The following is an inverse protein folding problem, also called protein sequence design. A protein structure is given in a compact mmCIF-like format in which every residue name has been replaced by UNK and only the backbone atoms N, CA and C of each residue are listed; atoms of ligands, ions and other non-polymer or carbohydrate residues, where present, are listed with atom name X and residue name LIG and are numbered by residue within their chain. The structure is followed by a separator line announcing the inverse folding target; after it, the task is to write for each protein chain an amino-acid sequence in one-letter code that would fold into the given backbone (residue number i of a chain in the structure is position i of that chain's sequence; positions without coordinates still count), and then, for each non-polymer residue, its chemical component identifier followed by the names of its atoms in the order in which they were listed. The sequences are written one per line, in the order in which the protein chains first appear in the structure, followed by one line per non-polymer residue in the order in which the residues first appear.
data_IF_343756279001
#
_entry.id   IF_343756279001
#
_cell.length_a   1.000
_cell.length_b   1.000
_cell.length_c   1.000
_cell.angle_alpha   90.00
_cell.angle_beta   90.00
_cell.angle_gamma   90.00
#
_symmetry.space_group_name_H-M   'P 1'
#
loop_
_entity.id
_entity.type
_entity.pdbx_description
1 polymer ?
#
# COMPACT_ATOMS: atom_id res chain seq x y z
N UNK A 1 17.16 -6.64 -23.40
CA UNK A 1 18.01 -6.45 -23.03
C UNK A 1 18.64 -5.27 -21.52
N UNK A 2 19.18 -5.13 -21.27
CA UNK A 2 19.58 -3.99 -20.48
C UNK A 2 18.44 -2.88 -20.51
N UNK A 3 19.07 -2.43 -21.79
CA UNK A 3 17.85 -1.18 -21.71
C UNK A 3 16.71 -1.25 -22.14
N UNK A 4 16.34 -2.31 -22.47
CA UNK A 4 14.51 -2.64 -22.52
C UNK A 4 14.19 -2.71 -21.08
N UNK A 5 15.06 -3.24 -20.24
CA UNK A 5 14.48 -3.41 -18.75
C UNK A 5 14.17 -2.18 -18.66
N UNK A 6 15.62 -1.38 -18.24
CA UNK A 6 15.29 0.05 -17.59
C UNK A 6 14.17 1.00 -18.15
N UNK A 7 13.94 0.84 -19.28
CA UNK A 7 13.37 1.97 -20.21
C UNK A 7 11.51 1.36 -20.21
N UNK A 8 11.57 -0.32 -19.89
CA UNK A 8 10.32 -0.81 -19.71
C UNK A 8 9.50 -0.61 -18.14
N UNK A 9 10.19 -1.37 -17.51
CA UNK A 9 10.06 -1.60 -15.64
C UNK A 9 10.40 -0.39 -14.95
N UNK A 10 11.58 0.26 -15.30
CA UNK A 10 12.36 1.42 -14.33
C UNK A 10 11.72 2.18 -14.56
N UNK A 11 11.50 2.80 -16.23
CA UNK A 11 10.87 4.41 -16.10
C UNK A 11 9.73 4.41 -16.50
N UNK A 12 9.14 3.24 -17.53
CA UNK A 12 7.45 3.39 -17.74
C UNK A 12 6.82 2.89 -16.65
N UNK A 13 7.03 1.85 -16.15
CA UNK A 13 6.08 0.81 -15.40
C UNK A 13 5.89 1.30 -14.17
N UNK A 14 7.14 2.24 -13.33
CA UNK A 14 7.44 2.68 -11.99
C UNK A 14 7.75 4.22 -12.73
N UNK A 15 8.48 4.56 -13.02
CA UNK A 15 8.90 6.44 -12.48
C UNK A 15 7.93 7.19 -13.33
N UNK A 16 7.28 7.15 -14.62
CA UNK A 16 6.47 7.59 -14.89
C UNK A 16 5.05 7.74 -14.55
N UNK A 17 4.61 6.61 -13.72
CA UNK A 17 3.67 6.30 -12.75
C UNK A 17 3.33 7.62 -11.63
N UNK A 18 4.98 7.01 -10.77
CA UNK A 18 5.52 7.80 -9.65
C UNK A 18 4.87 9.26 -9.80
N UNK A 19 5.32 10.02 -10.97
CA UNK A 19 5.58 11.20 -11.53
C UNK A 19 4.08 11.76 -12.07
N UNK A 20 3.19 11.15 -12.38
CA UNK A 20 1.78 11.48 -13.44
C UNK A 20 1.23 12.76 -12.79
N UNK A 21 1.02 13.18 -10.99
CA UNK A 21 0.48 13.59 -10.82
C UNK A 21 1.19 14.75 -10.96
N UNK A 22 2.50 15.16 -10.56
CA UNK A 22 3.36 16.59 -10.95
C UNK A 22 3.35 16.92 -12.24
N UNK A 23 3.05 16.23 -13.13
CA UNK A 23 2.58 16.75 -14.64
C UNK A 23 1.13 17.16 -14.67
N UNK A 24 0.05 16.33 -14.00
CA UNK A 24 -1.58 17.00 -14.29
C UNK A 24 -2.29 18.16 -13.53
N UNK A 25 -1.38 18.15 -12.00
CA UNK A 25 -2.01 19.01 -11.36
C UNK A 25 -1.03 20.36 -10.86
N UNK A 26 -0.44 20.74 -12.12
CA UNK A 26 0.67 22.18 -11.82
C UNK A 26 1.47 22.34 -10.66
N UNK A 27 2.09 21.41 -10.28
CA UNK A 27 3.20 21.73 -8.86
C UNK A 27 4.07 22.33 -9.29
N UNK A 28 4.63 22.89 -7.69
CA UNK A 28 6.10 23.29 -8.07
C UNK A 28 7.21 22.66 -8.76
N UNK A 29 7.40 21.28 -8.68
CA UNK A 29 8.33 20.37 -9.17
C UNK A 29 7.22 20.33 -10.18
N UNK A 30 6.65 20.49 -11.10
CA UNK A 30 6.44 20.09 -12.29
C UNK A 30 7.20 20.30 -13.57
N UNK A 31 7.99 21.12 -13.45
CA UNK A 31 9.24 21.67 -14.64
C UNK A 31 10.29 20.82 -13.95
N UNK A 32 10.39 19.93 -12.65
CA UNK A 32 11.86 19.42 -12.56
C UNK A 32 11.63 17.68 -13.02
N UNK A 33 10.42 17.54 -12.95
CA UNK A 33 9.39 15.86 -13.18
C UNK A 33 9.37 15.92 -15.13
N UNK A 34 9.27 17.40 -15.45
CA UNK A 34 9.10 16.98 -16.93
C UNK A 34 10.81 17.40 -17.41
N UNK A 35 11.61 17.88 -17.10
CA UNK A 35 13.36 17.71 -17.04
C UNK A 35 13.86 16.86 -16.96
N UNK A 36 13.46 15.89 -15.94
CA UNK A 36 13.68 14.60 -15.58
C UNK A 36 13.30 13.31 -16.88
N UNK A 37 12.13 13.69 -16.93
CA UNK A 37 11.69 12.53 -17.80
C UNK A 37 12.29 12.99 -19.61
N UNK A 38 12.33 13.98 -20.03
CA UNK A 38 12.74 14.71 -21.30
C UNK A 38 14.06 13.91 -21.21
N UNK A 39 15.33 14.11 -20.20
CA UNK A 39 16.55 14.06 -20.30
C UNK A 39 16.57 12.27 -20.11
N UNK A 40 15.51 11.66 -19.90
CA UNK A 40 15.77 9.66 -19.54
C UNK A 40 15.82 9.90 -20.79
N UNK A 41 14.13 9.93 -21.71
CA UNK A 41 13.72 9.76 -23.32
C UNK A 41 15.00 9.82 -24.20
N UNK A 42 15.22 11.58 -23.70
CA UNK A 42 16.45 11.64 -24.67
C UNK A 42 17.53 10.70 -24.65
N UNK A 43 18.33 10.55 -23.74
CA UNK A 43 19.39 9.49 -23.10
C UNK A 43 18.66 8.03 -24.06
N UNK A 44 17.81 7.56 -23.82
CA UNK A 44 17.13 6.19 -24.10
C UNK A 44 17.17 6.35 -25.84
N UNK A 45 16.98 7.60 -26.04
CA UNK A 45 16.62 7.20 -27.67
C UNK A 45 18.27 7.31 -28.47
N UNK A 46 19.04 8.11 -27.58
CA UNK A 46 20.00 7.62 -28.10
C UNK A 46 21.23 6.12 -28.10
N UNK A 47 20.88 5.77 -27.05
CA UNK A 47 20.96 4.09 -26.77
C UNK A 47 20.33 3.26 -27.18
N UNK A 48 19.06 3.80 -28.02
CA UNK A 48 18.46 3.07 -28.70
C UNK A 48 18.88 3.16 -30.59
N UNK A 49 19.30 4.54 -30.86
CA UNK A 49 19.50 4.89 -32.26
C UNK A 49 20.20 3.74 -33.00
N UNK A 50 21.45 2.80 -32.49
CA UNK A 50 21.90 2.24 -33.00
C UNK A 50 21.36 0.86 -33.75
N UNK A 51 20.13 0.69 -32.99
CA UNK A 51 19.35 -0.66 -33.08
C UNK A 51 17.83 -0.52 -33.82
N UNK A 52 17.23 0.63 -33.42
CA UNK A 52 16.01 1.10 -33.90
C UNK A 52 15.75 2.05 -34.45
N UNK A 53 17.01 2.86 -35.35
CA UNK A 53 17.03 4.50 -36.03
C UNK A 53 15.90 5.06 -36.17
N UNK A 54 15.17 4.55 -37.14
CA UNK A 54 13.86 5.39 -37.86
C UNK A 54 13.23 5.52 -36.69
N UNK A 55 12.98 4.77 -35.72
CA UNK A 55 11.94 4.86 -34.60
C UNK A 55 12.61 5.97 -33.77
N UNK A 56 13.78 5.48 -33.31
CA UNK A 56 14.56 6.42 -32.15
C UNK A 56 14.80 7.95 -33.21
N UNK A 57 14.46 8.48 -34.00
CA UNK A 57 14.76 9.40 -34.93
C UNK A 57 13.32 9.89 -34.98
N UNK A 58 12.10 9.60 -35.42
CA UNK A 58 10.43 9.64 -35.30
C UNK A 58 10.40 10.51 -34.19
N UNK A 59 10.90 9.61 -32.53
CA UNK A 59 10.59 9.61 -31.44
C UNK A 59 11.28 11.17 -30.91
N UNK A 60 12.29 11.33 -31.48
CA UNK A 60 13.47 12.36 -30.87
C UNK A 60 12.96 13.72 -31.85
N UNK A 61 12.44 13.35 -32.94
CA UNK A 61 11.22 14.55 -33.81
C UNK A 61 10.31 15.31 -32.87
N UNK A 62 9.91 14.39 -32.13
CA UNK A 62 8.50 14.74 -31.65
C UNK A 62 9.04 15.94 -29.93
N UNK A 63 10.16 15.22 -29.53
CA UNK A 63 11.27 16.50 -28.86
C UNK A 63 11.77 17.69 -29.18
N UNK A 64 11.68 17.50 -30.39
CA UNK A 64 12.26 18.93 -31.20
C UNK A 64 13.91 19.32 -31.19
N UNK A 65 14.33 17.67 -31.49
CA UNK A 65 15.57 17.04 -31.94
C UNK A 65 15.87 17.02 -33.14
N UNK A 66 17.28 17.62 -33.50
CA UNK A 66 17.66 17.24 -34.73
C UNK A 66 17.76 16.25 -35.09
N UNK A 67 17.87 15.32 -36.22
CA UNK A 67 18.21 13.71 -36.56
C UNK A 67 19.67 13.68 -36.65
N UNK A 68 20.31 15.03 -37.44
CA UNK A 68 21.61 14.60 -37.35
C UNK A 68 22.41 14.41 -35.99
N UNK A 69 21.76 15.34 -34.88
CA UNK A 69 22.48 15.57 -33.67
C UNK A 69 22.36 13.63 -32.97
N UNK A 70 21.16 13.25 -32.95
CA UNK A 70 20.75 11.61 -32.80
C UNK A 70 21.82 10.99 -32.78
N UNK A 71 21.93 11.07 -34.76
CA UNK A 71 23.00 10.01 -34.99
C UNK A 71 24.56 10.46 -34.66
N UNK A 72 24.58 11.60 -34.70
CA UNK A 72 26.31 12.53 -35.07
C UNK A 72 26.56 12.61 -33.59
N UNK A 73 25.91 13.44 -32.38
CA UNK A 73 26.26 13.74 -31.58
C UNK A 73 26.84 13.32 -30.21
N UNK A 74 27.26 11.75 -30.78
CA UNK A 74 28.02 11.57 -29.77
C UNK A 74 27.41 10.12 -28.67
N UNK A 75 28.25 9.32 -28.36
CA UNK A 75 27.70 8.73 -27.26
C UNK A 75 26.93 9.02 -25.58
N UNK A 76 26.29 8.86 -25.20
CA UNK A 76 25.73 9.50 -23.92
C UNK A 76 27.08 9.49 -22.70
N UNK A 77 26.88 10.28 -22.19
CA UNK A 77 28.10 10.73 -21.33
C UNK A 77 27.58 10.12 -20.05
N UNK A 78 28.81 9.51 -19.11
CA UNK A 78 28.61 9.07 -17.96
C UNK A 78 28.44 10.19 -16.68
N UNK A 79 27.50 10.61 -16.26
CA UNK A 79 27.40 11.46 -15.15
C UNK A 79 27.39 10.96 -13.85
N UNK A 80 28.77 10.83 -13.02
CA UNK A 80 29.39 9.97 -11.39
C UNK A 80 28.06 10.82 -10.67
N UNK A 81 28.20 11.92 -10.73
CA UNK A 81 27.71 12.88 -9.91
C UNK A 81 26.01 12.83 -9.80
N UNK A 82 25.49 12.09 -11.07
CA UNK A 82 23.80 11.70 -10.68
C UNK A 82 23.56 10.24 -10.12
N UNK A 83 24.96 9.63 -9.87
CA UNK A 83 24.53 8.03 -8.89
C UNK A 83 24.61 8.19 -7.63
N UNK A 84 23.46 8.00 -7.25
CA UNK A 84 23.74 8.00 -5.91
C UNK A 84 22.55 6.86 -5.08
N UNK A 85 23.55 5.85 -4.18
CA UNK A 85 22.67 4.80 -4.23
C UNK A 85 21.56 4.84 -2.51
N UNK A 86 21.89 6.19 -1.90
CA UNK A 86 20.95 6.97 -0.97
C UNK A 86 19.38 7.50 -1.63
N UNK A 87 19.59 8.09 -3.21
CA UNK A 87 17.90 8.28 -3.78
C UNK A 87 17.45 7.22 -4.56
N UNK A 88 18.56 6.00 -4.99
CA UNK A 88 17.87 4.73 -5.90
C UNK A 88 17.08 3.92 -4.41
N UNK A 89 17.71 4.00 -3.25
CA UNK A 89 16.78 3.55 -1.67
C UNK A 89 15.86 4.33 -1.52
N UNK A 90 15.60 5.56 -1.84
CA UNK A 90 14.39 6.27 -1.58
C UNK A 90 13.60 5.94 -2.31
N UNK A 91 13.71 5.90 -3.83
CA UNK A 91 12.58 5.83 -4.91
C UNK A 91 12.25 4.09 -5.39
N UNK A 92 13.29 3.41 -4.70
CA UNK A 92 12.91 1.67 -3.72
C UNK A 92 11.77 1.60 -3.18
N UNK A 93 11.93 2.28 -1.94
CA UNK A 93 10.73 2.58 -0.73
C UNK A 93 9.61 3.30 -1.38
N UNK A 94 9.65 3.93 -2.37
CA UNK A 94 8.24 4.96 -2.91
C UNK A 94 7.84 3.76 -3.57
N UNK A 95 8.55 2.62 -4.57
CA UNK A 95 7.93 1.80 -5.14
C UNK A 95 7.61 1.09 -5.27
N UNK A 96 8.12 0.21 -3.78
CA UNK A 96 7.72 -0.89 -2.87
C UNK A 96 6.49 -0.31 -2.13
N UNK A 97 5.99 0.61 -1.92
CA UNK A 97 5.07 1.09 -0.68
C UNK A 97 4.04 1.65 -1.95
N UNK A 98 4.13 1.72 -3.08
CA UNK A 98 3.17 2.04 -4.00
C UNK A 98 2.73 0.97 -4.90
N UNK A 99 3.40 -0.11 -4.98
CA UNK A 99 2.91 -1.45 -5.22
C UNK A 99 2.27 -2.27 -4.28
N UNK A 100 2.49 -2.19 -2.92
CA UNK A 100 1.73 -3.15 -2.69
C UNK A 100 0.22 -1.88 -1.93
N UNK A 101 0.28 -0.98 -1.99
CA UNK A 101 -0.98 -0.10 -1.75
C UNK A 101 -1.81 -0.22 -3.21
N UNK A 102 -1.33 -0.73 -4.29
CA UNK A 102 -2.26 -0.94 -5.37
C UNK A 102 -2.44 -2.30 -5.69
N UNK A 103 -1.98 -3.21 -5.42
CA UNK A 103 -2.47 -5.13 -4.76
C UNK A 103 -3.14 -5.23 -3.73
N UNK A 104 -2.87 -4.16 -2.46
CA UNK A 104 -4.12 -3.79 -1.78
C UNK A 104 -5.61 -3.51 -2.29
N UNK A 105 -5.99 -2.33 -2.90
CA UNK A 105 -6.90 -1.76 -3.73
C UNK A 105 -7.44 -3.33 -4.86
N UNK A 106 -6.33 -3.75 -5.61
CA UNK A 106 -7.36 -4.44 -6.51
C UNK A 106 -7.32 -5.83 -5.60
N UNK A 107 -7.23 -6.34 -5.08
CA UNK A 107 -7.31 -7.75 -3.98
C UNK A 107 -8.66 -7.17 -2.91
N UNK A 108 -9.13 -6.09 -2.59
CA UNK A 108 -10.20 -6.18 -1.81
C UNK A 108 -11.53 -4.93 -3.06
N UNK A 109 -11.13 -5.27 -4.42
CA UNK A 109 -12.11 -4.54 -5.38
C UNK A 109 -12.12 -3.42 -5.45
N UNK A 110 -11.44 -2.28 -4.88
CA UNK A 110 -11.08 -0.70 -5.30
C UNK A 110 -10.74 -0.45 -6.18
N UNK A 111 -11.22 0.51 -7.27
CA UNK A 111 -10.48 1.49 -8.12
C UNK A 111 -9.32 2.22 -7.91
N UNK A 112 -8.29 1.84 -8.67
CA UNK A 112 -7.02 2.38 -8.56
C UNK A 112 -7.43 4.14 -8.20
N UNK A 113 -8.40 4.65 -8.52
CA UNK A 113 -8.64 6.30 -8.83
C UNK A 113 -9.21 6.66 -7.13
N UNK A 114 -9.94 5.69 -6.58
CA UNK A 114 -10.87 5.70 -5.40
C UNK A 114 -10.03 5.97 -4.33
N UNK A 115 -10.16 6.95 -3.37
CA UNK A 115 -9.39 7.59 -2.10
C UNK A 115 -9.30 6.44 -0.96
N UNK A 116 -8.10 6.40 -0.20
CA UNK A 116 -8.02 5.45 0.82
C UNK A 116 -7.88 6.58 2.38
N UNK A 117 -8.36 6.67 2.98
CA UNK A 117 -8.47 7.89 4.17
C UNK A 117 -6.95 8.28 4.95
N UNK A 118 -6.57 6.62 5.35
CA UNK A 118 -5.31 7.55 6.06
C UNK A 118 -4.27 5.76 5.83
N UNK A 119 -3.63 5.93 5.77
CA UNK A 119 -2.12 4.65 5.72
C UNK A 119 -1.37 5.58 6.82
N UNK A 120 -1.22 4.81 7.84
CA UNK A 120 0.37 4.77 8.61
C UNK A 120 1.32 3.55 8.26
N UNK A 121 2.77 4.67 7.87
CA UNK A 121 4.07 3.60 7.39
C UNK A 121 4.65 3.24 8.95
N UNK A 122 5.13 1.53 8.76
CA UNK A 122 6.03 1.91 9.88
C UNK A 122 6.83 1.38 9.37
N UNK A 123 8.17 1.82 9.60
CA UNK A 123 9.65 1.50 9.01
C UNK A 123 10.56 1.87 9.71
N UNK A 124 12.24 1.16 9.95
CA UNK A 124 12.98 1.88 10.41
C UNK A 124 13.87 3.23 9.98
N UNK A 125 13.58 3.16 8.14
CA UNK A 125 14.35 4.65 7.62
C UNK A 125 12.96 5.27 7.60
N UNK A 126 12.47 6.16 8.59
CA UNK A 126 11.93 7.12 8.94
C UNK A 126 11.95 8.49 7.67
N UNK A 127 13.24 8.94 8.37
CA UNK A 127 13.65 9.96 7.04
C UNK A 127 13.77 9.66 5.74
N UNK A 128 13.64 8.32 4.84
CA UNK A 128 14.12 7.85 3.79
C UNK A 128 12.87 8.37 3.36
N UNK A 129 11.85 7.59 3.58
CA UNK A 129 10.47 7.23 3.07
C UNK A 129 9.75 8.56 3.08
N UNK A 130 9.88 10.10 4.28
CA UNK A 130 9.59 10.57 4.25
C UNK A 130 9.66 11.79 3.02
N UNK A 131 11.40 11.56 2.73
CA UNK A 131 11.44 12.05 1.16
C UNK A 131 10.51 11.81 0.20
N UNK A 132 9.88 10.92 -0.03
CA UNK A 132 9.03 10.20 -1.12
C UNK A 132 7.34 9.84 -0.71
N UNK A 133 7.47 10.56 0.25
CA UNK A 133 5.79 10.60 1.06
C UNK A 133 4.85 11.47 -0.02
N UNK A 134 4.62 12.16 -1.05
CA UNK A 134 4.24 13.32 -1.89
C UNK A 134 4.03 11.84 -3.41
N UNK A 135 5.00 11.34 -3.61
CA UNK A 135 5.10 10.48 -4.59
C UNK A 135 3.92 9.40 -4.18
N UNK A 136 4.03 9.01 -3.30
CA UNK A 136 3.07 7.71 -2.58
C UNK A 136 2.31 8.24 -2.44
N UNK A 137 1.54 9.28 -1.94
CA UNK A 137 0.00 9.63 -1.73
C UNK A 137 -0.59 10.37 -2.63
N UNK A 138 0.21 10.63 -4.02
CA UNK A 138 -0.27 11.03 -4.97
C UNK A 138 -0.95 10.42 -6.33
N UNK A 139 0.18 8.94 -6.05
CA UNK A 139 -0.15 7.98 -6.80
C UNK A 139 -0.95 7.50 -6.30
N UNK A 140 -1.17 7.01 -5.41
CA UNK A 140 -2.11 6.06 -4.81
C UNK A 140 -3.37 6.88 -4.18
N UNK A 141 -3.15 8.21 -4.39
CA UNK A 141 -4.90 8.50 -3.54
C UNK A 141 -5.17 8.76 -2.30
N UNK A 142 -4.25 8.94 -1.79
CA UNK A 142 -4.36 8.83 -0.22
C UNK A 142 -4.27 10.44 0.59
N UNK A 143 -5.35 10.41 1.51
CA UNK A 143 -6.04 12.03 2.20
C UNK A 143 -4.69 11.67 3.11
N UNK A 144 -4.27 10.71 3.85
CA UNK A 144 -3.43 11.30 5.03
C UNK A 144 -2.50 10.02 4.97
N UNK A 145 -0.86 10.79 4.73
CA UNK A 145 0.18 9.21 5.50
C UNK A 145 0.66 10.33 6.49
N UNK A 146 1.00 8.93 8.07
CA UNK A 146 2.05 9.27 8.75
C UNK A 146 3.14 8.10 8.75
N UNK A 147 4.40 8.44 9.04
CA UNK A 147 5.32 8.02 8.95
C UNK A 147 6.04 7.40 9.97
N UNK A 148 5.76 6.61 10.99
CA UNK A 148 6.94 6.31 12.12
C UNK A 148 7.64 4.75 12.19
N UNK A 149 8.18 4.98 13.57
CA UNK A 149 9.26 3.95 13.61
C UNK A 149 8.34 2.99 14.50
N UNK A 150 9.12 1.38 14.33
CA UNK A 150 8.16 0.62 15.28
C UNK A 150 7.20 -0.14 14.46
N UNK A 151 5.72 -0.67 15.65
CA UNK A 151 5.11 -1.63 14.97
C UNK A 151 3.71 -0.70 15.25
N UNK A 152 2.50 -1.08 14.55
CA UNK A 152 1.05 -0.95 14.55
C UNK A 152 1.06 -1.37 16.06
N UNK A 153 0.31 -0.79 16.97
CA UNK A 153 -0.43 -1.22 18.48
C UNK A 153 -2.04 -1.14 17.62
N UNK A 154 -2.25 -2.34 17.77
CA UNK A 154 -3.76 -3.07 17.03
C UNK A 154 -4.49 -3.69 18.63
N UNK A 155 -5.45 -3.50 18.56
CA UNK A 155 -6.51 -5.36 19.11
C UNK A 155 -7.81 -5.71 18.37
N UNK A 156 -7.66 -6.62 18.93
CA UNK A 156 -8.80 -7.04 18.17
C UNK A 156 -9.99 -6.73 18.69
N UNK A 157 -11.05 -6.25 18.02
CA UNK A 157 -12.49 -5.93 18.07
C UNK A 157 -13.12 -7.37 17.98
N UNK A 158 -13.95 -7.76 18.61
CA UNK A 158 -14.94 -8.80 18.08
C UNK A 158 -16.30 -8.09 17.90
N UNK A 159 -17.09 -8.27 16.50
CA UNK A 159 -17.35 -7.82 15.97
C UNK A 159 -19.21 -8.28 16.13
N UNK A 160 -19.05 -9.79 16.02
CA UNK A 160 -20.20 -10.93 16.10
C UNK A 160 -19.54 -12.02 16.94
N UNK A 161 -20.46 -12.35 17.76
CA UNK A 161 -20.80 -13.78 18.39
C UNK A 161 -21.72 -14.50 17.93
N UNK A 162 -21.49 -15.81 17.01
CA UNK A 162 -22.70 -16.43 16.88
C UNK A 162 -22.75 -18.40 18.09
N UNK A 163 -24.09 -18.41 18.04
CA UNK A 163 -23.78 -19.51 19.27
C UNK A 163 -23.85 -20.77 17.91
N UNK A 164 -23.01 -21.82 18.39
CA UNK A 164 -22.84 -23.21 17.63
C UNK A 164 -23.95 -23.94 18.59
N UNK A 165 -24.68 -24.02 17.26
CA UNK A 165 -25.86 -24.76 17.88
C UNK A 165 -25.87 -26.20 17.98
N UNK A 166 -25.21 -26.86 17.58
CA UNK A 166 -24.48 -28.44 17.41
C UNK A 166 -23.97 -28.72 18.98
N UNK A 167 -23.56 -27.32 19.59
CA UNK A 167 -22.60 -27.46 21.01
C UNK A 167 -23.45 -26.97 21.74
N UNK A 168 -24.63 -25.78 21.66
CA UNK A 168 -24.98 -25.54 22.91
C UNK A 168 -26.67 -26.24 22.99
N UNK A 169 -27.17 -26.81 22.14
CA UNK A 169 -28.28 -27.45 21.77
C UNK A 169 -28.60 -28.42 22.86
N UNK A 170 -27.48 -29.45 22.56
CA UNK A 170 -27.51 -30.89 22.95
C UNK A 170 -27.32 -30.48 24.68
N UNK A 171 -25.79 -29.50 25.17
CA UNK A 171 -25.55 -29.47 26.72
C UNK A 171 -26.80 -28.64 27.32
N UNK A 172 -27.21 -27.96 27.00
CA UNK A 172 -28.17 -26.66 28.09
C UNK A 172 -29.78 -27.00 27.41
N UNK A 173 -29.92 -27.65 26.48
CA UNK A 173 -31.57 -28.05 26.31
C UNK A 173 -32.63 -26.94 26.53
N UNK A 174 -33.39 -26.89 27.27
CA UNK A 174 -34.37 -25.83 27.99
C UNK A 174 -33.62 -24.54 27.57
N UNK A 175 -32.24 -24.91 28.39
CA UNK A 175 -31.65 -23.43 28.73
C UNK A 175 -31.28 -22.68 27.02
N UNK A 176 -30.57 -23.55 26.44
CA UNK A 176 -30.21 -22.71 24.87
C UNK A 176 -30.64 -21.53 24.90
N UNK A 177 -32.26 -21.39 24.50
CA UNK A 177 -32.44 -19.96 23.94
C UNK A 177 -31.91 -19.34 25.20
N UNK A 178 -32.15 -19.19 26.40
CA UNK A 178 -31.44 -18.04 27.38
C UNK A 178 -29.98 -17.67 26.92
N UNK A 179 -29.27 -18.64 26.59
CA UNK A 179 -27.84 -18.46 25.73
C UNK A 179 -28.00 -17.46 24.50
N UNK A 180 -28.36 -17.84 23.43
CA UNK A 180 -28.85 -17.34 22.56
C UNK A 180 -29.80 -16.19 22.20
N UNK A 181 -30.80 -15.67 23.31
CA UNK A 181 -30.77 -14.66 23.78
C UNK A 181 -29.83 -13.68 24.39
N UNK A 182 -28.93 -13.95 25.57
CA UNK A 182 -27.96 -13.23 25.99
C UNK A 182 -26.78 -13.02 24.78
N UNK A 183 -26.35 -13.57 24.22
CA UNK A 183 -25.52 -13.62 23.09
C UNK A 183 -26.10 -12.96 22.12
N UNK A 184 -27.24 -12.32 21.96
CA UNK A 184 -28.12 -11.46 20.90
C UNK A 184 -28.23 -9.97 21.25
N UNK A 185 -28.32 -9.78 22.59
CA UNK A 185 -28.52 -8.77 23.25
C UNK A 185 -27.00 -8.14 23.64
N UNK A 186 -26.22 -8.56 24.29
CA UNK A 186 -25.04 -8.19 24.72
C UNK A 186 -24.02 -7.94 23.85
N UNK A 187 -23.15 -6.61 23.76
CA UNK A 187 -21.83 -6.51 23.77
C UNK A 187 -21.23 -7.82 23.05
N UNK A 188 -20.47 -8.32 21.99
CA UNK A 188 -19.91 -9.19 21.88
C UNK A 188 -18.73 -8.75 22.02
N UNK A 189 -18.11 -7.62 22.39
CA UNK A 189 -16.68 -7.56 23.19
C UNK A 189 -16.96 -7.61 24.77
N UNK A 190 -17.67 -6.82 24.84
CA UNK A 190 -18.05 -7.45 26.56
C UNK A 190 -18.53 -9.27 26.98
N UNK A 191 -18.71 -9.92 26.26
CA UNK A 191 -18.77 -11.16 26.39
C UNK A 191 -17.46 -11.96 26.39
N UNK A 192 -16.60 -11.52 25.42
CA UNK A 192 -15.31 -11.55 25.14
C UNK A 192 -14.37 -11.54 26.32
N UNK A 193 -14.33 -10.34 26.97
CA UNK A 193 -13.82 -9.87 27.82
C UNK A 193 -14.29 -10.89 29.17
N UNK A 194 -15.53 -10.93 29.44
CA UNK A 194 -15.59 -11.71 30.32
C UNK A 194 -15.11 -13.27 30.69
N UNK A 195 -15.27 -13.94 28.75
CA UNK A 195 -14.72 -15.19 28.57
C UNK A 195 -12.83 -15.09 28.55
N UNK A 196 -12.33 -14.28 28.67
CA UNK A 196 -11.07 -13.99 29.34
C UNK A 196 -10.69 -14.14 30.29
N UNK A 197 -11.33 -13.82 31.56
CA UNK A 197 -11.12 -12.92 32.66
C UNK A 197 -11.36 -14.48 33.20
N UNK A 198 -12.84 -15.13 32.94
CA UNK A 198 -13.40 -15.94 33.57
C UNK A 198 -13.41 -17.70 33.20
N UNK A 199 -12.98 -17.49 31.85
CA UNK A 199 -13.33 -18.62 31.34
C UNK A 199 -14.97 -18.67 30.61
N UNK A 200 -15.61 -18.29 31.69
CA UNK A 200 -16.80 -18.65 31.56
C UNK A 200 -18.28 -17.72 31.47
N UNK A 201 -19.15 -17.49 30.29
CA UNK A 201 -20.34 -16.67 30.76
C UNK A 201 -21.27 -17.19 31.31
N UNK A 202 -21.48 -16.19 32.75
CA UNK A 202 -22.44 -17.15 33.22
C UNK A 202 -23.96 -16.42 32.58
N UNK A 203 -25.07 -17.09 32.20
CA UNK A 203 -26.24 -16.64 31.83
C UNK A 203 -27.16 -17.18 32.89
N UNK A 204 -28.03 -16.65 33.76
CA UNK A 204 -28.50 -17.11 35.32
C UNK A 204 -27.74 -18.50 35.72
N UNK A 205 -28.38 -19.60 35.82
CA UNK A 205 -28.58 -20.66 36.01
C UNK A 205 -27.11 -22.02 35.43
N UNK A 206 -26.61 -21.36 34.30
CA UNK A 206 -25.74 -21.75 33.22
C UNK A 206 -24.89 -20.94 32.77
N UNK A 207 -23.74 -21.62 32.42
CA UNK A 207 -22.68 -21.20 32.10
C UNK A 207 -21.72 -21.40 30.64
N UNK A 208 -21.43 -20.79 29.66
CA UNK A 208 -20.93 -21.31 28.10
C UNK A 208 -19.38 -20.94 27.89
N UNK A 209 -18.71 -21.33 27.66
CA UNK A 209 -17.52 -21.29 26.72
C UNK A 209 -17.11 -20.62 25.53
N UNK A 210 -15.50 -20.21 25.28
CA UNK A 210 -15.23 -20.12 23.73
C UNK A 210 -15.56 -21.64 22.64
N UNK A 211 -16.26 -22.93 23.17
CA UNK A 211 -16.33 -23.57 22.64
C UNK A 211 -17.89 -23.90 22.02
N UNK A 212 -18.51 -23.17 22.55
CA UNK A 212 -19.80 -22.76 22.24
C UNK A 212 -20.45 -21.59 21.02
N UNK A 213 -19.33 -21.13 21.16
CA UNK A 213 -19.67 -20.00 20.18
C UNK A 213 -18.40 -19.15 18.80
N UNK A 214 -18.91 -19.21 18.03
CA UNK A 214 -18.06 -18.45 16.69
C UNK A 214 -17.79 -17.00 17.04
N UNK A 215 -16.33 -16.46 16.97
CA UNK A 215 -16.14 -14.64 16.63
C UNK A 215 -15.93 -14.48 15.19
N UNK A 216 -16.89 -13.39 15.17
CA UNK A 216 -16.08 -12.49 13.42
C UNK A 216 -16.00 -11.37 14.71
N UNK A 217 -13.72 -10.73 14.23
CA UNK A 217 -13.64 -9.91 14.58
C UNK A 217 -12.91 -8.98 13.83
N UNK A 218 -12.64 -7.98 13.67
CA UNK A 218 -11.56 -7.11 12.68
C UNK A 218 -10.78 -6.25 13.46
N UNK A 219 -9.61 -6.16 12.86
CA UNK A 219 -8.50 -5.22 14.00
C UNK A 219 -8.71 -4.02 13.62
N UNK A 220 -8.46 -3.45 15.11
CA UNK A 220 -8.47 -1.89 15.13
C UNK A 220 -7.30 -0.98 15.41
N UNK A 221 -6.77 0.21 15.27
CA UNK A 221 -6.10 0.91 15.74
C UNK A 221 -6.46 1.43 16.96
N UNK A 222 -5.13 1.74 17.72
CA UNK A 222 -5.50 2.53 19.10
C UNK A 222 -6.86 3.31 19.18
N UNK A 223 -7.39 4.35 18.41
CA UNK A 223 -8.41 5.06 17.93
C UNK A 223 -9.90 4.78 17.85
N UNK A 224 -9.88 3.17 17.77
CA UNK A 224 -11.13 2.26 17.64
C UNK A 224 -11.49 2.28 16.21
N UNK A 225 -10.54 2.42 15.02
CA UNK A 225 -10.73 2.55 13.27
C UNK A 225 -10.59 1.22 13.51
N UNK A 226 -11.68 0.63 12.22
CA UNK A 226 -11.08 -0.83 11.34
C UNK A 226 -9.87 -0.66 10.42
N UNK A 227 -8.92 -1.31 10.72
CA UNK A 227 -7.38 -1.37 10.11
C UNK A 227 -6.90 -2.61 8.73
N UNK A 228 -6.84 -2.33 7.95
CA UNK A 228 -6.18 -3.78 7.25
C UNK A 228 -4.64 -3.56 7.94
N UNK A 229 -3.84 -4.40 7.89
CA UNK A 229 -2.20 -4.66 8.26
C UNK A 229 -1.60 -5.63 6.62
N UNK A 230 -0.94 -4.83 5.84
CA UNK A 230 -0.18 -5.23 4.54
C UNK A 230 1.18 -4.75 4.97
N UNK A 231 2.31 -5.66 4.21
CA UNK A 231 3.38 -5.52 4.73
C UNK A 231 4.58 -5.79 3.23
N UNK A 232 5.19 -4.75 2.79
CA UNK A 232 5.56 -4.67 1.64
C UNK A 232 6.70 -5.88 1.16
N UNK A 233 6.90 -6.34 0.39
CA UNK A 233 7.68 -7.60 -0.35
C UNK A 233 9.08 -6.90 -0.09
N UNK A 234 9.52 -6.34 -0.52
CA UNK A 234 11.38 -5.62 -0.23
C UNK A 234 11.69 -5.65 1.05
N UNK A 235 10.88 -4.59 1.25
CA UNK A 235 11.92 -3.61 2.53
C UNK A 235 10.69 -4.13 3.49
N UNK A 236 9.96 -5.04 3.66
CA UNK A 236 9.57 -5.55 4.98
C UNK A 236 8.40 -4.78 5.70
N UNK A 237 8.44 -3.20 5.06
CA UNK A 237 7.58 -2.39 5.53
C UNK A 237 5.85 -2.62 6.17
N UNK A 238 5.50 -2.08 7.17
CA UNK A 238 4.07 -2.50 7.54
C UNK A 238 3.33 -1.29 7.32
N UNK A 239 2.19 -1.66 6.49
CA UNK A 239 1.53 -0.19 6.21
C UNK A 239 0.28 -0.93 6.79
N UNK A 240 -0.20 0.28 7.86
CA UNK A 240 -1.96 -0.26 8.46
C UNK A 240 -2.57 0.96 7.36
N UNK A 241 -3.15 0.61 7.00
CA UNK A 241 -4.52 0.69 5.85
C UNK A 241 -5.95 1.11 6.68
N UNK A 242 -6.39 2.12 6.65
CA UNK A 242 -7.86 2.68 7.14
C UNK A 242 -8.60 3.46 6.01
N UNK A 243 -9.95 2.59 5.75
CA UNK A 243 -10.62 3.21 4.44
C UNK A 243 -11.46 4.01 5.01
#
# INVERSE_FOLDING_TARGET
TSIERFFWHDFCDEHIEAVKYRLYEDTDTTMDAKYTLKMVMETTLKLMAPITPFFSDQVSGYLGNDSYNLHNGGWPELHEELISGDVELIGSYAIDIIDELRRYKSSHGIPLNQPISTVNIYTNDVEKVNLCIDDIKNTNKVDNIAVQNGKPDLHEQVNKIEPIMSKIGPVFKQNAKKIIDYIANTDPQQIMEQLEETGEVKVDDVAFTKEHITTESDLVSKTGEIVDIIKTETYEILLEVQQ
#
